data_IF_614063497455
#
_entry.id   IF_614063497455
#
_cell.length_a   1.000
_cell.length_b   1.000
_cell.length_c   1.000
_cell.angle_alpha   90.00
_cell.angle_beta   90.00
_cell.angle_gamma   90.00
#
_symmetry.space_group_name_H-M   'P 1'
#
loop_
_entity.id
_entity.type
_entity.pdbx_description
1 polymer ?
#
# COMPACT_ATOMS: atom_id res chain seq x y z
N UNK A 1 4.34 19.48 4.15
CA UNK A 1 3.50 20.66 4.98
C UNK A 1 2.55 21.79 4.24
N UNK A 2 2.99 21.34 2.59
CA UNK A 2 1.70 22.70 2.27
C UNK A 2 0.85 22.56 2.08
N UNK A 3 -0.24 21.61 2.61
CA UNK A 3 -1.70 21.06 2.05
C UNK A 3 -2.21 21.37 2.98
N UNK A 4 -1.37 20.98 4.55
CA UNK A 4 -1.96 21.36 5.63
C UNK A 4 -2.65 22.54 6.21
N UNK A 5 -1.40 23.47 5.80
CA UNK A 5 -1.88 24.95 6.26
C UNK A 5 -3.66 25.30 5.43
N UNK A 6 -3.80 24.74 4.17
CA UNK A 6 -5.52 24.70 3.80
C UNK A 6 -6.46 24.29 4.65
N UNK A 7 -6.39 22.99 5.19
CA UNK A 7 -7.00 22.18 6.39
C UNK A 7 -7.16 23.09 7.64
N UNK A 8 -6.32 23.68 8.29
CA UNK A 8 -5.98 24.34 8.89
C UNK A 8 -6.54 25.67 9.03
N UNK A 9 -6.46 26.45 7.93
CA UNK A 9 -7.56 27.57 7.84
C UNK A 9 -8.64 27.10 7.49
N UNK A 10 -9.19 26.19 6.56
CA UNK A 10 -10.95 25.73 6.40
C UNK A 10 -11.32 25.52 7.47
N UNK A 11 -10.52 24.69 9.02
CA UNK A 11 -11.15 24.07 10.35
C UNK A 11 -11.52 25.50 11.31
N UNK A 12 -10.38 26.55 10.98
CA UNK A 12 -10.57 28.03 11.76
C UNK A 12 -11.65 28.53 10.84
N UNK A 13 -11.67 28.71 9.91
CA UNK A 13 -13.09 29.10 9.16
C UNK A 13 -14.26 28.76 9.42
N UNK A 14 -14.10 27.23 9.63
CA UNK A 14 -15.45 26.54 10.08
C UNK A 14 -16.15 27.07 11.33
N UNK A 15 -14.63 26.99 12.45
CA UNK A 15 -15.31 26.92 13.93
C UNK A 15 -15.14 28.74 14.22
N UNK A 16 -14.71 29.59 13.17
CA UNK A 16 -15.64 31.33 12.86
C UNK A 16 -16.94 30.70 12.52
N UNK A 17 -17.20 30.58 11.47
CA UNK A 17 -19.06 30.55 11.11
C UNK A 17 -19.49 29.49 12.29
N UNK A 18 -19.43 28.43 13.01
CA UNK A 18 -19.63 28.50 14.05
C UNK A 18 -20.35 28.94 15.44
N UNK A 19 -19.56 30.55 15.41
CA UNK A 19 -19.25 31.56 16.49
C UNK A 19 -20.25 32.37 15.93
N UNK A 20 -20.33 32.61 15.06
CA UNK A 20 -21.25 33.99 14.51
C UNK A 20 -22.46 32.91 14.01
N UNK A 21 -22.88 31.96 13.96
CA UNK A 21 -24.01 31.52 13.34
C UNK A 21 -25.28 31.40 14.51
N UNK A 22 -26.37 32.14 13.98
CA UNK A 22 -27.85 31.88 14.48
C UNK A 22 -28.57 30.90 14.01
N UNK A 23 -28.13 30.45 13.15
CA UNK A 23 -28.80 29.06 12.79
C UNK A 23 -28.29 27.82 13.26
N UNK A 24 -29.11 27.08 14.03
CA UNK A 24 -28.74 25.96 14.35
C UNK A 24 -28.17 24.72 13.20
N UNK A 25 -28.66 24.65 12.22
CA UNK A 25 -28.40 23.87 10.98
C UNK A 25 -26.71 24.06 10.48
N UNK A 26 -26.70 25.36 10.60
CA UNK A 26 -25.40 25.79 9.92
C UNK A 26 -24.23 25.65 10.92
N UNK A 27 -24.99 25.72 11.80
CA UNK A 27 -23.91 25.91 13.43
C UNK A 27 -23.39 24.43 13.43
N UNK A 28 -24.13 22.85 13.70
CA UNK A 28 -23.59 21.80 13.31
C UNK A 28 -23.30 21.56 11.66
N UNK A 29 -23.53 22.00 10.60
CA UNK A 29 -22.77 21.86 9.94
C UNK A 29 -21.33 22.49 9.54
N UNK A 30 -21.00 23.51 10.18
CA UNK A 30 -19.76 24.43 10.13
C UNK A 30 -18.79 23.56 11.53
N UNK A 31 -19.30 23.05 13.06
CA UNK A 31 -18.73 22.38 13.73
C UNK A 31 -18.29 20.39 13.08
N UNK A 32 -19.08 20.33 12.55
CA UNK A 32 -18.83 19.20 11.67
C UNK A 32 -17.39 18.76 10.64
N UNK A 33 -17.43 20.17 9.69
CA UNK A 33 -16.49 20.81 8.73
C UNK A 33 -15.30 21.15 9.72
N UNK A 34 -15.57 21.66 10.56
CA UNK A 34 -14.22 22.31 11.46
C UNK A 34 -13.54 20.71 12.33
N UNK A 35 -14.39 20.15 12.94
CA UNK A 35 -13.65 18.70 13.55
C UNK A 35 -13.26 17.82 12.54
N UNK A 36 -13.92 17.74 11.28
CA UNK A 36 -12.89 16.80 9.80
C UNK A 36 -11.97 17.57 9.45
N UNK A 37 -11.98 18.61 9.25
CA UNK A 37 -10.86 19.25 9.20
C UNK A 37 -9.29 19.10 9.65
N UNK A 38 -10.27 19.41 10.99
CA UNK A 38 -9.01 19.43 12.57
C UNK A 38 -8.02 17.90 12.06
N UNK A 39 -9.18 16.97 12.75
CA UNK A 39 -8.55 15.87 12.46
C UNK A 39 -7.77 15.23 11.13
N UNK A 40 -8.33 15.81 10.18
CA UNK A 40 -7.18 15.55 9.05
C UNK A 40 -5.82 16.15 9.07
N UNK A 41 -5.99 17.58 10.07
CA UNK A 41 -4.66 18.72 9.71
C UNK A 41 -3.56 17.72 10.97
N UNK A 42 -4.12 17.15 12.28
CA UNK A 42 -3.67 16.11 13.07
C UNK A 42 -2.84 15.28 12.27
N UNK A 43 -4.04 14.11 11.93
CA UNK A 43 -3.27 12.81 10.96
C UNK A 43 -2.11 13.86 9.99
N UNK A 44 -2.04 14.73 9.44
CA UNK A 44 -1.43 14.99 8.17
C UNK A 44 0.33 15.29 9.28
N UNK A 45 0.14 16.00 10.25
CA UNK A 45 0.79 16.90 10.71
C UNK A 45 1.84 15.51 11.95
N UNK A 46 0.89 14.73 12.44
CA UNK A 46 1.31 13.17 13.13
C UNK A 46 2.12 12.38 12.42
N UNK A 47 1.76 11.98 11.21
CA UNK A 47 1.59 10.84 10.30
C UNK A 47 0.81 10.10 10.87
N UNK A 48 -0.43 10.08 10.83
CA UNK A 48 -1.49 9.10 11.73
C UNK A 48 -2.58 9.00 10.35
N UNK A 49 -2.03 7.89 9.41
CA UNK A 49 -2.61 7.09 8.27
C UNK A 49 -3.95 6.34 8.99
N UNK A 50 -3.66 5.58 9.77
CA UNK A 50 -4.63 4.71 10.98
C UNK A 50 -5.96 5.35 11.25
N UNK A 51 -5.67 7.00 11.14
CA UNK A 51 -7.36 7.52 11.57
C UNK A 51 -8.54 7.40 10.38
N UNK A 52 -7.90 6.84 9.27
CA UNK A 52 -9.35 6.32 8.43
C UNK A 52 -9.36 5.03 8.68
N UNK A 53 -9.01 4.28 9.61
CA UNK A 53 -9.37 2.99 9.86
C UNK A 53 -9.78 2.30 8.56
N UNK A 54 -8.71 2.31 7.93
CA UNK A 54 -8.57 1.37 6.52
C UNK A 54 -8.56 -0.04 6.64
N UNK A 55 -9.76 -0.88 6.77
CA UNK A 55 -9.17 -2.24 6.46
C UNK A 55 -8.47 -2.57 5.31
N UNK A 56 -7.74 -4.10 5.63
CA UNK A 56 -7.30 -5.17 4.36
C UNK A 56 -7.71 -5.27 3.47
N UNK A 57 -8.92 -5.23 3.22
CA UNK A 57 -9.70 -5.12 2.52
C UNK A 57 -10.31 -3.92 1.75
N UNK A 58 -9.35 -2.87 2.00
CA UNK A 58 -9.84 -1.67 1.25
C UNK A 58 -10.85 -0.94 2.02
N UNK A 59 -11.67 -1.53 2.54
CA UNK A 59 -13.01 -0.75 2.89
C UNK A 59 -12.47 0.31 4.15
N UNK A 60 -13.31 1.19 4.22
CA UNK A 60 -13.79 2.40 5.28
C UNK A 60 -14.81 2.15 6.23
N UNK A 61 -14.40 2.15 7.58
CA UNK A 61 -15.72 1.68 8.56
C UNK A 61 -16.87 3.13 8.04
N UNK A 62 -18.50 2.76 7.76
CA UNK A 62 -19.03 4.17 7.17
C UNK A 62 -19.12 4.93 8.64
N UNK A 63 -19.22 5.22 9.70
CA UNK A 63 -18.93 6.33 10.08
C UNK A 63 -17.69 7.03 10.62
N UNK A 64 -16.84 6.51 10.11
CA UNK A 64 -15.47 6.84 9.58
C UNK A 64 -15.65 8.14 8.14
N UNK A 65 -16.38 7.39 6.94
CA UNK A 65 -16.45 7.87 5.80
C UNK A 65 -17.03 8.99 6.61
N UNK A 66 -18.59 9.12 7.23
CA UNK A 66 -19.16 10.08 7.45
C UNK A 66 -18.17 11.80 8.05
N UNK A 67 -17.95 11.05 9.13
CA UNK A 67 -16.96 11.98 9.74
C UNK A 67 -16.27 12.47 8.84
N UNK A 68 -15.18 12.21 7.59
CA UNK A 68 -14.28 12.77 7.23
C UNK A 68 -15.37 13.41 5.26
N UNK A 69 -16.48 13.15 5.29
CA UNK A 69 -17.40 13.70 3.88
C UNK A 69 -16.99 15.15 3.68
N UNK A 70 -16.87 15.78 5.09
CA UNK A 70 -16.18 17.37 4.10
C UNK A 70 -14.84 17.25 3.34
N UNK A 71 -14.02 16.72 3.95
CA UNK A 71 -12.75 16.66 3.34
C UNK A 71 -12.74 15.28 2.40
N UNK A 72 -13.12 14.37 2.27
CA UNK A 72 -13.31 13.82 0.95
C UNK A 72 -14.31 14.05 -0.38
N UNK A 73 -14.91 14.87 0.06
CA UNK A 73 -15.68 15.23 -0.95
C UNK A 73 -14.85 16.53 -2.02
N UNK A 74 -13.78 17.48 -0.71
CA UNK A 74 -12.88 18.68 -1.36
C UNK A 74 -11.86 17.68 -2.41
N UNK A 75 -11.29 16.65 -2.16
CA UNK A 75 -10.35 15.89 -1.85
C UNK A 75 -10.97 14.88 -3.42
N UNK A 76 -12.01 14.59 -3.15
CA UNK A 76 -12.48 14.05 -4.61
C UNK A 76 -12.72 14.51 -5.75
N UNK A 77 -13.32 15.94 -6.18
CA UNK A 77 -13.59 16.96 -6.66
C UNK A 77 -12.08 17.31 -7.35
N UNK A 78 -11.66 17.12 -6.51
CA UNK A 78 -9.95 17.54 -6.92
C UNK A 78 -9.41 16.75 -7.90
N UNK A 79 -9.21 14.93 -7.36
CA UNK A 79 -8.93 13.93 -8.11
C UNK A 79 -9.62 13.81 -9.37
N UNK A 80 -11.06 13.73 -9.94
CA UNK A 80 -11.44 13.85 -10.73
C UNK A 80 -11.79 14.94 -11.90
N UNK A 81 -11.52 16.21 -11.18
CA UNK A 81 -10.80 17.25 -12.05
C UNK A 81 -8.95 16.84 -12.67
N UNK A 82 -7.75 16.62 -11.79
CA UNK A 82 -7.32 16.31 -11.74
C UNK A 82 -6.97 15.54 -12.80
N UNK A 83 -7.88 14.00 -12.72
CA UNK A 83 -7.97 12.58 -14.04
C UNK A 83 -8.12 13.41 -15.25
N UNK A 84 -9.28 14.13 -14.87
CA UNK A 84 -10.21 14.04 -16.82
C UNK A 84 -9.11 15.48 -17.37
N UNK A 85 -8.40 16.15 -16.88
CA UNK A 85 -7.33 17.19 -17.65
C UNK A 85 -5.94 16.81 -17.02
N UNK A 86 -5.67 15.49 -17.22
CA UNK A 86 -4.27 14.87 -16.55
C UNK A 86 -3.64 14.89 -18.60
N UNK A 87 -2.78 15.07 -18.54
CA UNK A 87 -1.84 14.95 -19.87
C UNK A 87 -1.27 13.49 -19.99
N UNK A 88 -1.58 12.48 -18.83
CA UNK A 88 -1.62 11.01 -19.14
C UNK A 88 -2.43 10.37 -18.82
N UNK A 89 -2.21 8.91 -19.59
CA UNK A 89 -3.81 8.21 -19.39
C UNK A 89 -3.63 7.40 -17.72
N UNK A 90 -4.93 7.25 -17.52
CA UNK A 90 -5.35 6.79 -15.74
C UNK A 90 -4.75 5.88 -15.41
N UNK A 91 -4.64 5.02 -16.06
CA UNK A 91 -3.80 3.57 -15.92
C UNK A 91 -2.21 3.57 -17.26
N UNK A 92 -1.58 3.29 -16.65
CA UNK A 92 -0.27 3.50 -17.96
C UNK A 92 0.65 2.21 -17.26
N UNK A 93 1.32 1.20 -18.79
CA UNK A 93 1.63 -0.02 -18.15
C UNK A 93 3.07 0.81 -18.33
N UNK A 94 4.17 0.35 -17.22
CA UNK A 94 5.28 1.02 -16.72
C UNK A 94 6.43 -0.56 -17.11
N UNK A 95 6.15 -1.75 -16.70
CA UNK A 95 6.83 -2.96 -17.41
C UNK A 95 5.69 -4.24 -18.02
N UNK A 96 6.54 -4.94 -17.96
CA UNK A 96 5.44 -6.01 -18.85
C UNK A 96 4.51 -6.22 -18.01
N UNK A 97 4.18 -6.44 -16.71
CA UNK A 97 3.39 -7.04 -15.81
C UNK A 97 2.99 -6.00 -14.31
N UNK A 98 3.35 -4.91 -14.92
CA UNK A 98 3.40 -3.86 -13.47
C UNK A 98 2.32 -2.75 -14.26
N UNK A 99 1.99 -1.84 -14.02
CA UNK A 99 0.72 -0.74 -13.80
C UNK A 99 1.08 -0.01 -13.03
N UNK A 100 0.78 1.32 -13.31
CA UNK A 100 1.24 2.68 -12.47
C UNK A 100 -0.86 3.13 -12.81
N UNK A 101 -0.95 3.47 -11.72
CA UNK A 101 -2.51 4.32 -12.41
C UNK A 101 -2.79 5.72 -10.73
N UNK A 102 -3.83 6.21 -11.05
CA UNK A 102 -4.53 6.92 -10.65
C UNK A 102 -5.50 6.00 -9.52
N UNK A 103 -5.97 6.96 -9.01
CA UNK A 103 -7.39 6.08 -7.94
C UNK A 103 -8.06 5.62 -9.36
N UNK A 104 -8.75 3.80 -8.66
CA UNK A 104 -9.33 3.31 -9.87
C UNK A 104 -10.55 2.95 -9.62
N UNK A 105 -11.55 3.48 -10.29
CA UNK A 105 -13.02 3.04 -10.51
C UNK A 105 -14.01 1.64 -10.91
N UNK A 106 -14.71 1.35 -10.35
CA UNK A 106 -15.25 0.07 -10.96
C UNK A 106 -15.14 -0.25 -12.43
N UNK A 107 -15.50 1.35 -13.13
CA UNK A 107 -15.24 1.15 -14.85
C UNK A 107 -13.93 0.79 -15.52
N UNK A 108 -12.73 1.05 -14.59
CA UNK A 108 -11.40 0.50 -14.73
C UNK A 108 -10.68 -0.78 -14.85
N UNK A 109 -12.14 -1.60 -14.31
CA UNK A 109 -11.63 -2.87 -13.89
C UNK A 109 -11.77 -4.05 -15.11
N UNK A 110 -12.60 -3.93 -16.00
CA UNK A 110 -12.45 -4.72 -17.26
C UNK A 110 -11.48 -4.46 -18.27
N UNK A 111 -11.17 -2.99 -18.08
CA UNK A 111 -9.54 -3.01 -19.18
C UNK A 111 -8.63 -3.14 -18.42
N UNK A 112 -8.38 -3.28 -17.07
CA UNK A 112 -7.34 -4.28 -16.40
C UNK A 112 -7.42 -5.54 -16.30
N UNK A 113 -7.97 -6.59 -16.31
CA UNK A 113 -8.23 -7.49 -16.54
C UNK A 113 -8.01 -7.98 -17.95
N UNK A 114 -8.47 -7.45 -19.16
CA UNK A 114 -8.47 -7.64 -20.37
C UNK A 114 -6.49 -7.15 -20.62
N UNK A 115 -5.89 -6.66 -19.69
CA UNK A 115 -4.89 -6.75 -19.99
C UNK A 115 -3.86 -7.45 -18.90
N UNK A 116 -4.51 -8.38 -18.40
CA UNK A 116 -4.11 -9.71 -17.31
C UNK A 116 -3.40 -9.04 -16.26
N UNK A 117 -4.24 -7.49 -15.89
CA UNK A 117 -4.04 -7.92 -14.08
C UNK A 117 -5.06 -8.37 -13.75
N UNK A 118 -4.35 -8.90 -12.60
CA UNK A 118 -5.10 -10.02 -11.46
C UNK A 118 -4.89 -9.69 -9.87
N UNK A 119 -4.32 -8.86 -9.89
CA UNK A 119 -3.81 -7.83 -8.57
C UNK A 119 -3.79 -6.29 -8.59
N UNK A 120 -4.22 -5.50 -7.32
CA UNK A 120 -4.08 -4.41 -7.18
C UNK A 120 -3.35 -3.74 -5.40
N UNK A 121 -2.38 -3.28 -6.09
CA UNK A 121 -1.94 -2.66 -4.68
C UNK A 121 -2.30 -1.18 -4.52
N UNK A 122 -2.87 -0.71 -3.69
CA UNK A 122 -3.67 0.57 -3.22
C UNK A 122 -2.82 1.05 -2.18
N UNK A 123 -2.14 2.36 -2.69
CA UNK A 123 -1.24 3.11 -1.51
C UNK A 123 -1.89 4.28 -1.13
N UNK A 124 -3.16 4.33 -0.56
CA UNK A 124 -3.39 5.74 -0.50
C UNK A 124 -4.53 5.10 1.38
N UNK A 125 -4.37 5.84 2.03
CA UNK A 125 -4.95 5.67 3.78
C UNK A 125 -6.37 6.30 3.50
N UNK A 126 -6.87 7.40 2.67
CA UNK A 126 -8.12 8.09 2.83
C UNK A 126 -9.36 7.72 1.75
N UNK A 127 -8.89 6.99 1.00
CA UNK A 127 -9.91 6.05 0.09
C UNK A 127 -10.13 4.70 0.44
N UNK A 128 -11.65 4.56 0.15
CA UNK A 128 -12.21 3.40 0.36
C UNK A 128 -11.66 2.45 -1.10
N UNK A 129 -11.86 1.36 -1.04
CA UNK A 129 -11.46 0.98 -2.16
C UNK A 129 -13.24 -0.78 -2.11
N UNK A 130 -13.70 -0.13 -1.22
CA UNK A 130 -14.58 -1.36 -1.26
C UNK A 130 -15.55 -1.59 -2.45
N UNK A 131 -16.03 -0.34 -2.91
CA UNK A 131 -16.86 -0.74 -4.37
C UNK A 131 -16.39 -1.23 -5.34
N UNK A 132 -14.64 -1.48 -5.96
CA UNK A 132 -14.23 -2.24 -6.92
C UNK A 132 -13.61 -3.63 -6.00
N UNK A 133 -13.11 -3.83 -5.05
CA UNK A 133 -12.75 -5.48 -4.28
C UNK A 133 -13.83 -6.30 -4.25
N UNK A 134 -15.10 -5.41 -3.35
CA UNK A 134 -16.46 -6.14 -3.30
C UNK A 134 -17.00 -7.08 -4.77
N UNK A 135 -17.19 -6.33 -5.59
CA UNK A 135 -17.40 -6.69 -6.91
C UNK A 135 -16.72 -7.52 -7.61
N UNK A 136 -15.62 -7.66 -7.27
CA UNK A 136 -14.71 -8.73 -8.13
C UNK A 136 -13.63 -9.49 -7.20
N UNK A 137 -14.35 -10.34 -6.41
CA UNK A 137 -13.39 -11.20 -6.10
C UNK A 137 -12.36 -11.80 -6.63
N UNK A 138 -12.19 -11.81 -7.92
CA UNK A 138 -11.14 -12.80 -8.63
C UNK A 138 -10.07 -11.82 -8.25
N UNK A 139 -9.58 -10.57 -8.06
CA UNK A 139 -8.74 -9.23 -7.77
C UNK A 139 -8.08 -9.73 -6.55
N UNK A 140 -6.82 -10.28 -6.34
CA UNK A 140 -5.95 -9.72 -5.16
C UNK A 140 -5.70 -8.20 -4.81
N UNK A 141 -6.06 -8.25 -3.43
CA UNK A 141 -5.83 -6.89 -3.11
C UNK A 141 -4.43 -6.44 -2.00
N UNK A 142 -4.36 -5.51 -2.30
CA UNK A 142 -3.32 -5.19 -0.48
C UNK A 142 -2.99 -3.54 -0.73
N UNK A 143 -3.39 -3.09 0.35
CA UNK A 143 -3.31 -1.97 0.95
C UNK A 143 -2.14 -1.59 2.04
N UNK A 144 -1.47 -1.04 1.20
CA UNK A 144 -0.54 0.14 2.02
C UNK A 144 -0.51 1.56 2.43
N UNK A 145 -1.73 1.73 3.40
CA UNK A 145 -2.00 3.48 3.99
C UNK A 145 -0.98 4.00 4.16
N UNK A 146 -0.50 4.69 3.01
CA UNK A 146 0.37 6.45 3.00
C UNK A 146 -1.05 7.23 2.87
N UNK A 147 -0.50 8.32 3.89
CA UNK A 147 -1.32 9.91 3.65
C UNK A 147 -0.52 10.52 2.27
N UNK A 148 -1.13 11.16 2.22
CA UNK A 148 -0.84 12.39 0.41
C UNK A 148 0.73 12.89 0.94
N UNK A 149 1.41 12.82 0.13
CA UNK A 149 2.92 13.40 0.39
C UNK A 149 3.45 12.88 1.22
N UNK A 150 2.99 11.81 1.51
CA UNK A 150 3.83 10.80 2.86
C UNK A 150 4.76 9.88 2.08
N UNK A 151 5.49 8.89 3.18
CA UNK A 151 6.55 8.08 2.57
C UNK A 151 5.87 7.00 3.56
N UNK A 152 5.71 5.47 3.35
CA UNK A 152 5.58 4.57 3.73
C UNK A 152 6.81 4.31 4.60
N UNK A 153 6.59 3.64 6.09
CA UNK A 153 7.46 2.94 6.57
C UNK A 153 8.29 1.74 5.81
N UNK A 154 10.19 1.66 6.29
CA UNK A 154 10.39 0.67 5.67
C UNK A 154 9.89 -0.82 5.98
N UNK A 155 9.25 -1.12 6.79
CA UNK A 155 8.58 -2.64 6.93
C UNK A 155 7.77 -2.59 6.21
N UNK A 156 6.82 -1.79 6.19
CA UNK A 156 5.48 -1.43 4.97
C UNK A 156 5.86 -1.72 4.06
N UNK A 157 7.31 -0.89 3.45
CA UNK A 157 7.04 -1.04 1.99
C UNK A 157 7.85 -2.27 1.46
N UNK A 158 8.52 -3.03 2.10
CA UNK A 158 9.06 -4.37 2.31
C UNK A 158 8.06 -4.88 2.25
N UNK A 159 7.37 -5.40 2.89
CA UNK A 159 5.65 -6.08 2.31
C UNK A 159 5.19 -5.73 0.61
N UNK A 160 5.12 -4.60 0.93
CA UNK A 160 4.50 -4.16 -0.61
C UNK A 160 5.45 -4.43 -1.42
N UNK A 161 6.58 -4.90 -1.49
CA UNK A 161 7.91 -5.32 -2.30
C UNK A 161 7.50 -6.73 -2.51
N UNK A 162 7.59 -7.33 -1.24
CA UNK A 162 7.37 -9.04 -1.73
C UNK A 162 5.94 -9.48 -2.01
N UNK A 163 4.88 -8.42 -1.65
CA UNK A 163 4.06 -8.68 -1.89
C UNK A 163 3.85 -8.74 -3.72
N UNK A 164 4.26 -7.59 -3.97
CA UNK A 164 4.54 -7.04 -5.71
C UNK A 164 5.32 -8.76 -6.43
N UNK A 165 6.19 -9.10 -5.64
CA UNK A 165 7.26 -9.85 -6.11
C UNK A 165 6.43 -11.46 -6.43
N UNK A 166 5.86 -12.01 -5.15
CA UNK A 166 4.79 -12.96 -5.51
C UNK A 166 3.66 -12.86 -6.27
N UNK A 167 2.82 -12.05 -6.69
CA UNK A 167 2.13 -11.69 -7.90
C UNK A 167 1.95 -11.25 -9.14
N UNK A 168 3.51 -11.04 -9.20
CA UNK A 168 3.80 -10.48 -10.71
C UNK A 168 4.42 -11.83 -11.40
N UNK A 169 3.86 -12.37 -12.57
CA UNK A 169 4.28 -13.74 -13.17
C UNK A 169 4.18 -13.47 -14.59
N UNK A 170 4.64 -14.11 -15.32
CA UNK A 170 4.75 -14.02 -17.05
C UNK A 170 3.08 -14.10 -17.46
N UNK A 171 2.15 -14.09 -16.60
CA UNK A 171 0.73 -14.14 -17.06
C UNK A 171 -0.32 -13.57 -16.12
N UNK A 172 0.66 -13.08 -14.97
CA UNK A 172 -0.45 -12.02 -13.94
C UNK A 172 0.19 -10.60 -13.60
N UNK A 173 -0.70 -9.61 -13.79
CA UNK A 173 0.05 -7.87 -13.98
C UNK A 173 -0.60 -8.04 -12.63
N UNK A 174 0.20 -6.54 -11.93
CA UNK A 174 -0.15 -5.96 -10.74
C UNK A 174 -0.23 -4.49 -11.09
N UNK A 175 -1.75 -3.85 -10.41
CA UNK A 175 -1.47 -1.96 -11.00
C UNK A 175 -1.19 -1.58 -9.45
N UNK A 176 -0.28 -0.82 -9.59
CA UNK A 176 -0.30 0.28 -8.39
C UNK A 176 -0.62 1.19 -8.54
N UNK A 177 -1.74 2.30 -7.73
CA UNK A 177 -2.20 2.81 -7.43
C UNK A 177 -2.57 3.93 -5.82
N UNK A 178 -2.46 5.16 -6.26
CA UNK A 178 -2.45 6.13 -5.45
C UNK A 178 -3.90 6.89 -5.91
N UNK A 179 -4.02 8.24 -5.05
CA UNK A 179 -5.06 9.35 -5.89
C UNK A 179 -4.71 9.93 -7.08
N UNK A 180 -3.72 10.52 -7.46
CA UNK A 180 -2.97 10.84 -8.43
C UNK A 180 -2.33 10.02 -10.07
N UNK A 181 -1.60 8.63 -8.78
CA UNK A 181 -1.08 7.91 -9.50
C UNK A 181 0.93 8.90 -9.97
N UNK A 182 1.05 9.89 -9.09
CA UNK A 182 1.99 11.02 -9.18
C UNK A 182 3.35 10.79 -8.23
N UNK A 183 3.06 10.77 -6.91
CA UNK A 183 3.76 10.26 -6.00
C UNK A 183 3.91 9.12 -5.53
N UNK A 184 2.74 8.93 -4.33
CA UNK A 184 2.84 7.21 -3.14
C UNK A 184 3.52 6.26 -4.09
N UNK A 185 2.23 6.17 -5.62
CA UNK A 185 2.21 5.05 -6.11
C UNK A 185 3.88 4.87 -6.91
N UNK A 186 4.24 6.27 -7.61
CA UNK A 186 5.50 5.96 -8.17
C UNK A 186 7.03 5.65 -7.00
N UNK A 187 6.72 6.04 -5.90
CA UNK A 187 7.81 5.40 -4.97
C UNK A 187 7.93 4.36 -4.07
N UNK A 188 6.36 3.11 -4.41
CA UNK A 188 6.81 1.75 -4.55
C UNK A 188 7.36 1.43 -5.93
N UNK A 189 6.77 2.19 -6.67
CA UNK A 189 7.17 1.59 -8.38
C UNK A 189 8.55 1.64 -8.45
N UNK A 190 8.88 2.92 -7.93
CA UNK A 190 10.56 2.70 -7.94
C UNK A 190 11.31 1.85 -6.85
N UNK A 191 11.06 1.76 -5.64
CA UNK A 191 11.66 0.87 -4.85
C UNK A 191 11.53 -0.42 -5.45
N UNK A 192 10.68 -1.21 -6.13
CA UNK A 192 10.19 -2.53 -6.87
C UNK A 192 11.25 -2.57 -7.97
N UNK A 193 11.10 -1.80 -8.64
CA UNK A 193 12.46 -1.63 -9.88
C UNK A 193 13.82 -1.49 -9.73
N UNK A 194 13.58 -1.00 -8.31
CA UNK A 194 14.83 -1.36 -7.57
C UNK A 194 15.38 -2.51 -7.04
N UNK A 195 14.73 -3.09 -6.44
CA UNK A 195 14.60 -4.42 -6.26
C UNK A 195 15.04 -5.55 -6.97
N UNK A 196 14.40 -5.26 -8.28
CA UNK A 196 14.65 -5.82 -9.29
C UNK A 196 15.86 -5.76 -10.68
N UNK A 197 16.55 -4.45 -10.16
CA UNK A 197 17.87 -4.07 -10.30
C UNK A 197 18.50 -3.58 -9.92
N UNK A 198 19.25 -4.27 -8.81
CA UNK A 198 20.01 -4.09 -7.57
C UNK A 198 21.39 -2.98 -8.29
N UNK A 199 21.91 -3.30 -9.59
CA UNK A 199 22.97 -1.88 -10.31
C UNK A 199 21.97 -0.84 -10.67
N UNK A 200 21.19 -0.39 -10.56
CA UNK A 200 20.63 0.62 -10.26
C UNK A 200 20.08 1.89 -9.66
N UNK A 201 20.41 3.15 -9.72
CA UNK A 201 20.76 4.59 -9.06
C UNK A 201 18.68 4.90 -8.62
N UNK A 202 18.14 5.37 -8.07
CA UNK A 202 17.20 5.96 -7.72
C UNK A 202 16.88 6.76 -9.04
N UNK A 203 17.51 7.58 -9.30
CA UNK A 203 17.89 8.41 -10.83
C UNK A 203 16.99 7.58 -11.78
N UNK A 204 18.00 6.21 -11.93
CA UNK A 204 17.25 5.27 -13.08
C UNK A 204 16.18 5.08 -13.08
N UNK A 205 15.91 4.62 -11.98
CA UNK A 205 14.07 3.56 -11.96
C UNK A 205 13.46 4.54 -11.54
N UNK A 206 13.60 6.10 -11.80
CA UNK A 206 12.45 6.89 -12.07
C UNK A 206 12.57 8.06 -13.03
N UNK A 207 14.05 8.13 -13.77
CA UNK A 207 13.76 8.57 -15.30
C UNK A 207 13.04 7.23 -16.21
N UNK A 208 12.48 5.49 -15.98
CA UNK A 208 12.46 4.99 -16.85
C UNK A 208 10.75 4.76 -16.75
N UNK A 209 10.28 5.11 -15.22
CA UNK A 209 9.17 6.03 -14.91
C UNK A 209 8.71 7.11 -15.47
N UNK A 210 9.00 7.87 -15.59
CA UNK A 210 9.01 9.02 -16.11
C UNK A 210 9.09 9.65 -17.29
N UNK A 211 9.73 8.84 -18.05
CA UNK A 211 9.63 8.63 -19.16
C UNK A 211 8.52 7.76 -20.44
N UNK A 212 8.04 7.15 -19.09
CA UNK A 212 5.93 6.82 -19.74
C UNK A 212 5.18 7.47 -19.34
N UNK A 213 5.40 7.64 -17.74
CA UNK A 213 4.50 8.33 -17.18
C UNK A 213 5.04 10.19 -17.00
N UNK A 214 4.94 10.56 -17.70
CA UNK A 214 5.75 12.19 -17.63
C UNK A 214 5.19 13.03 -16.44
N UNK A 215 4.15 13.01 -15.78
CA UNK A 215 3.13 13.27 -14.55
C UNK A 215 4.03 12.78 -13.56
N UNK A 216 5.14 11.61 -13.47
CA UNK A 216 5.42 10.99 -12.21
C UNK A 216 6.75 12.03 -11.62
N UNK A 217 6.36 12.04 -10.23
CA UNK A 217 7.34 13.05 -9.18
C UNK A 217 7.14 12.66 -7.90
N UNK A 218 8.18 12.68 -7.88
CA UNK A 218 8.48 12.81 -6.11
C UNK A 218 8.62 13.54 -5.40
N UNK A 219 7.43 14.13 -4.31
CA UNK A 219 8.28 15.10 -3.65
C UNK A 219 9.54 14.73 -2.68
N UNK A 220 10.21 16.22 -1.74
CA UNK A 220 11.54 15.96 -1.08
C UNK A 220 11.05 15.15 0.16
N UNK A 221 10.17 14.90 0.33
CA UNK A 221 9.92 13.80 1.80
C UNK A 221 10.00 12.41 0.96
N UNK A 222 9.19 12.31 -0.04
CA UNK A 222 9.46 10.60 -0.50
C UNK A 222 10.55 10.57 -1.21
N UNK A 223 11.48 11.42 -1.75
CA UNK A 223 12.72 11.20 -2.60
C UNK A 223 13.67 11.25 -1.74
N UNK A 224 13.74 11.77 -0.39
CA UNK A 224 14.61 11.34 0.43
C UNK A 224 14.41 10.45 1.40
N UNK A 225 13.13 9.38 1.33
CA UNK A 225 13.11 8.17 1.80
C UNK A 225 13.25 7.32 1.22
N UNK A 226 13.31 7.55 0.16
CA UNK A 226 13.44 6.27 -1.35
C UNK A 226 14.75 6.35 -1.13
N UNK A 227 15.70 7.36 -1.19
CA UNK A 227 17.17 7.13 -1.39
C UNK A 227 17.71 6.80 -0.09
N UNK A 228 17.21 6.75 0.79
CA UNK A 228 17.62 6.89 2.51
C UNK A 228 17.09 4.55 2.60
N UNK A 229 16.36 4.61 2.21
CA UNK A 229 15.89 3.03 1.69
C UNK A 229 17.37 1.99 0.84
N UNK A 230 17.05 2.94 0.07
CA UNK A 230 18.31 2.10 -1.20
C UNK A 230 19.68 2.46 -0.34
N UNK A 231 19.93 3.22 0.18
CA UNK A 231 21.74 3.75 0.43
C UNK A 231 21.32 2.81 1.95
N UNK A 232 20.72 2.08 2.94
CA UNK A 232 20.17 1.07 3.74
C UNK A 232 20.17 -0.66 3.25
N UNK A 233 20.15 -0.31 1.62
CA UNK A 233 20.12 -1.88 1.24
C UNK A 233 18.78 -2.30 1.01
N UNK A 234 17.77 -2.01 1.72
CA UNK A 234 16.54 -2.24 1.72
C UNK A 234 16.03 -3.00 0.65
N UNK A 235 16.30 -2.60 -0.44
CA UNK A 235 15.55 -2.98 -1.77
C UNK A 235 16.48 -4.65 -2.32
N UNK A 236 17.48 -5.06 -1.80
CA UNK A 236 18.18 -6.12 -2.03
C UNK A 236 17.28 -7.55 -1.06
N UNK A 237 16.19 -7.63 -1.59
CA UNK A 237 15.09 -9.11 -1.31
C UNK A 237 15.64 -10.14 -1.16
N UNK A 238 15.69 -10.81 0.51
CA UNK A 238 16.05 -11.44 0.06
C UNK A 238 15.27 -12.84 -0.05
N UNK A 239 15.81 -14.20 -1.13
CA UNK A 239 14.33 -15.15 -1.13
C UNK A 239 13.58 -15.84 -0.30
N UNK A 240 12.57 -15.64 -0.22
CA UNK A 240 11.72 -16.45 0.52
C UNK A 240 11.98 -18.01 0.74
N UNK A 241 12.18 -18.31 2.39
CA UNK A 241 12.21 -19.74 2.44
C UNK A 241 10.89 -20.16 3.63
N UNK A 242 10.52 -21.10 3.07
CA UNK A 242 9.28 -21.11 3.94
C UNK A 242 9.70 -22.55 4.59
N UNK A 243 9.68 -22.79 6.25
CA UNK A 243 9.99 -23.81 7.05
C UNK A 243 8.69 -24.25 7.84
N UNK A 244 8.30 -25.87 7.48
CA UNK A 244 7.45 -25.79 8.12
C UNK A 244 8.09 -26.82 9.05
N UNK A 245 7.68 -27.43 10.23
CA UNK A 245 8.65 -27.66 11.40
C UNK A 245 7.19 -28.78 12.27
N UNK A 246 7.16 -29.84 12.76
CA UNK A 246 6.80 -30.42 13.77
C UNK A 246 7.72 -30.18 15.29
N UNK A 247 7.28 -29.97 16.14
CA UNK A 247 8.01 -29.30 17.26
C UNK A 247 8.08 -30.78 18.03
N UNK A 248 7.16 -31.61 18.10
CA UNK A 248 7.20 -32.88 18.56
C UNK A 248 7.69 -34.15 18.10
N UNK A 249 7.99 -34.17 16.43
CA UNK A 249 8.74 -35.02 16.04
C UNK A 249 10.59 -34.88 15.85
N UNK A 250 10.86 -36.09 15.95
CA UNK A 250 12.72 -35.91 15.95
C UNK A 250 12.80 -36.33 17.39
N UNK A 251 12.04 -36.51 18.22
CA UNK A 251 12.71 -36.12 19.47
C UNK A 251 12.88 -35.00 19.97
N UNK A 252 12.15 -33.84 19.64
CA UNK A 252 12.60 -32.51 20.55
C UNK A 252 13.23 -31.89 19.50
N UNK A 253 13.51 -32.35 18.84
CA UNK A 253 15.14 -31.62 17.72
C UNK A 253 14.78 -30.19 17.55
N UNK A 254 13.56 -30.01 16.66
CA UNK A 254 13.14 -28.68 16.11
C UNK A 254 13.29 -27.82 17.52
N UNK A 255 12.53 -27.27 18.58
CA UNK A 255 12.52 -26.69 19.86
C UNK A 255 14.37 -26.13 19.55
N UNK A 256 15.41 -27.18 19.95
CA UNK A 256 16.33 -27.18 20.36
C UNK A 256 17.46 -26.56 19.59
N UNK A 257 17.08 -26.67 18.08
CA UNK A 257 18.21 -26.39 17.14
C UNK A 257 17.42 -25.16 15.91
N UNK A 258 16.70 -24.89 16.63
CA UNK A 258 15.55 -23.24 15.51
C UNK A 258 16.31 -22.39 16.12
N UNK A 259 16.72 -21.90 16.88
CA UNK A 259 17.33 -20.88 17.44
C UNK A 259 19.24 -20.84 15.91
N UNK A 260 19.56 -21.74 16.25
CA UNK A 260 20.66 -21.89 15.31
C UNK A 260 20.35 -21.45 13.72
N UNK A 261 19.46 -22.45 13.51
CA UNK A 261 18.72 -22.97 12.25
C UNK A 261 18.06 -21.23 11.58
N UNK A 262 17.76 -20.10 12.63
CA UNK A 262 17.18 -18.98 12.28
C UNK A 262 18.59 -17.82 11.63
N UNK A 263 19.88 -18.24 12.80
CA UNK A 263 20.69 -17.56 13.13
C UNK A 263 21.56 -17.62 11.45
N UNK A 264 21.61 -19.16 11.07
CA UNK A 264 22.59 -19.16 10.04
C UNK A 264 21.91 -18.92 8.68
N UNK A 265 20.47 -18.84 8.90
CA UNK A 265 19.38 -18.73 7.59
C UNK A 265 19.13 -17.53 7.50
N UNK A 266 18.82 -16.62 8.00
CA UNK A 266 18.29 -15.24 8.09
C UNK A 266 19.44 -14.47 7.50
N UNK A 267 20.56 -14.49 7.29
CA UNK A 267 21.43 -13.94 6.41
C UNK A 267 21.30 -13.58 5.18
N UNK A 268 20.52 -14.93 4.11
CA UNK A 268 20.44 -15.40 3.03
C UNK A 268 18.87 -15.65 2.36
N UNK A 269 18.55 -15.70 3.28
CA UNK A 269 16.45 -15.86 3.21
C UNK A 269 15.87 -15.21 4.08
N UNK A 270 14.64 -14.66 3.91
CA UNK A 270 13.47 -14.54 4.38
C UNK A 270 12.61 -15.35 4.73
N UNK A 271 12.87 -15.93 6.31
CA UNK A 271 12.22 -17.11 6.51
C UNK A 271 11.01 -16.90 7.22
N UNK A 272 10.13 -17.67 6.83
CA UNK A 272 8.42 -17.65 6.87
C UNK A 272 8.38 -19.41 8.02
N UNK A 273 8.18 -19.03 9.08
CA UNK A 273 8.47 -20.73 10.24
C UNK A 273 7.21 -20.83 10.27
N UNK A 274 6.22 -21.87 9.53
CA UNK A 274 5.09 -22.57 10.30
C UNK A 274 5.51 -23.33 11.31
N UNK A 275 4.39 -23.70 12.30
CA UNK A 275 4.51 -25.27 13.12
C UNK A 275 3.32 -25.86 13.57
N UNK A 276 3.62 -27.08 12.81
CA UNK A 276 2.05 -28.01 13.09
C UNK A 276 1.75 -27.94 14.96
N UNK A 277 0.36 -28.13 14.81
CA UNK A 277 0.19 -28.21 16.27
C UNK A 277 -0.95 -29.33 16.54
N UNK A 278 -1.49 -29.79 17.22
CA UNK A 278 -2.69 -31.27 17.10
C UNK A 278 -3.77 -30.90 16.40
N UNK A 279 -4.33 -29.51 15.46
CA UNK A 279 -5.06 -29.02 15.07
C UNK A 279 -4.41 -28.49 13.74
N UNK A 280 -3.57 -28.21 13.65
CA UNK A 280 -3.02 -27.78 12.17
C UNK A 280 -1.93 -28.97 11.52
N UNK A 281 -2.09 -29.40 10.52
CA UNK A 281 -1.33 -30.51 9.57
C UNK A 281 -0.11 -29.96 8.84
N UNK A 282 0.68 -30.16 8.90
CA UNK A 282 1.89 -29.97 7.85
C UNK A 282 1.21 -29.97 6.38
N UNK A 283 0.19 -30.73 5.98
CA UNK A 283 -0.52 -30.63 4.95
C UNK A 283 -1.13 -28.89 4.79
N UNK A 284 -1.92 -28.94 6.03
CA UNK A 284 -2.56 -27.61 5.62
C UNK A 284 -1.87 -26.51 5.59
N UNK A 285 -0.79 -26.47 6.34
CA UNK A 285 0.01 -25.21 6.68
C UNK A 285 0.83 -24.95 5.25
N UNK A 286 1.45 -26.49 4.34
CA UNK A 286 1.98 -26.42 3.25
C UNK A 286 1.22 -26.04 2.25
N UNK A 287 -0.28 -26.04 2.37
CA UNK A 287 -1.47 -25.62 1.61
C UNK A 287 -1.34 -24.03 1.52
N UNK A 288 -1.40 -23.87 2.74
CA UNK A 288 -1.59 -22.79 3.06
C UNK A 288 -0.09 -21.23 2.57
N UNK A 289 1.14 -21.60 2.90
CA UNK A 289 2.39 -21.39 2.56
C UNK A 289 2.20 -20.93 0.75
N UNK A 290 1.71 -22.51 0.15
CA UNK A 290 1.22 -22.30 -1.63
C UNK A 290 0.73 -21.16 -1.51
N UNK A 291 -0.40 -21.13 -1.26
CA UNK A 291 -1.52 -19.84 -1.59
C UNK A 291 -0.63 -18.77 -1.24
N UNK A 292 0.17 -18.70 -0.14
CA UNK A 292 1.03 -17.27 -0.28
C UNK A 292 2.17 -16.77 -0.81
N UNK A 293 2.63 -17.41 -1.61
CA UNK A 293 3.53 -17.53 -3.20
C UNK A 293 4.29 -18.21 -2.92
N UNK A 294 4.56 -19.63 -1.66
CA UNK A 294 5.76 -20.17 -1.81
C UNK A 294 6.21 -20.81 -2.35
N UNK A 295 7.80 -20.52 -3.06
CA UNK A 295 8.40 -21.28 -4.19
C UNK A 295 9.74 -22.40 -3.67
N UNK A 296 9.59 -22.26 -2.42
CA UNK A 296 10.89 -23.44 -1.45
C UNK A 296 9.94 -23.21 -0.55
N UNK A 297 9.59 -24.58 0.19
CA UNK A 297 9.53 -24.99 1.14
C UNK A 297 10.31 -26.42 2.08
N UNK A 298 10.83 -25.79 3.42
CA UNK A 298 11.45 -26.88 3.77
C UNK A 298 10.57 -27.68 4.93
N UNK A 299 10.77 -28.84 4.79
CA UNK A 299 10.06 -29.90 5.98
C UNK A 299 10.71 -30.06 6.89
N UNK A 300 10.45 -30.04 8.44
CA UNK A 300 11.61 -30.13 9.42
C UNK A 300 10.66 -30.87 9.75
N UNK A 301 10.92 -32.28 10.41
CA UNK A 301 10.33 -33.65 11.18
C UNK A 301 10.94 -34.90 10.46
N UNK A 302 10.65 -35.52 11.31
CA UNK A 302 11.03 -37.40 10.56
C UNK A 302 10.06 -38.08 11.51
#
# INVERSE_FOLDING_TARGET
MFIVKYYIAGAILAFISLLFSTNIYIGIFSAWVGLSLTLVSLAYIFDLPWIFRKKTNGSIPFYIRWLFVPFLLGSQLYNFYARKYDKVPAIQKIDPQLFLACRLFPSDIPTLQKAGVSAILDVTAEFDGLDWTAENEQLDYFNLPVLDHKSPKSEELLKAIYWLENHITHTHGVVIHCALGRGRSVLVMAAYLLSKNPSWSVEQALTKIQGIRATANLNKVQLKALKRFHQEGLFKLQTPLWIIANPVSGAGKWPTNKAEIIERLSPYFLLHILETTEHTSAATLTQQAINQGAKTIIACGG
#
